data_IF_341114289342
#
_entry.id   IF_341114289342
#
_cell.length_a   1.000
_cell.length_b   1.000
_cell.length_c   1.000
_cell.angle_alpha   90.00
_cell.angle_beta   90.00
_cell.angle_gamma   90.00
#
_symmetry.space_group_name_H-M   'P 1'
#
loop_
_entity.id
_entity.type
_entity.pdbx_description
1 polymer ?
#
# COMPACT_ATOMS: atom_id res chain seq x y z
N UNK A 1 -18.42 10.31 0.24
CA UNK A 1 -17.68 10.94 1.58
C UNK A 1 -15.71 10.66 1.25
N UNK A 2 -15.33 11.74 1.51
CA UNK A 2 -13.76 11.78 1.59
C UNK A 2 -13.14 11.58 3.05
N UNK A 3 -12.01 10.70 3.03
CA UNK A 3 -11.09 10.72 4.20
C UNK A 3 -9.87 10.51 3.72
N UNK A 4 -8.93 11.89 4.23
CA UNK A 4 -7.76 11.96 4.26
C UNK A 4 -7.00 11.16 5.29
N UNK A 5 -6.54 10.22 4.40
CA UNK A 5 -5.48 9.13 5.52
C UNK A 5 -3.82 10.02 5.68
N UNK A 6 -3.14 10.37 4.77
CA UNK A 6 -2.21 11.01 5.21
C UNK A 6 -2.43 12.36 4.18
N UNK A 7 -1.88 13.63 5.39
CA UNK A 7 -1.18 15.06 4.87
C UNK A 7 -0.60 15.58 5.67
N UNK A 8 0.60 15.48 5.18
CA UNK A 8 1.37 16.74 5.90
C UNK A 8 3.17 15.78 4.76
N UNK A 9 3.67 17.28 5.78
CA UNK A 9 5.51 17.36 5.67
C UNK A 9 6.07 15.50 5.75
N UNK A 10 6.84 15.01 5.34
CA UNK A 10 7.57 14.11 6.18
C UNK A 10 9.23 14.49 5.52
N UNK A 11 10.17 14.21 6.29
CA UNK A 11 11.60 13.88 6.02
C UNK A 11 11.46 12.70 5.39
N UNK A 12 12.31 11.93 4.20
CA UNK A 12 12.81 10.90 3.33
C UNK A 12 12.36 9.51 3.82
N UNK A 13 12.87 9.18 4.86
CA UNK A 13 12.53 7.88 6.07
C UNK A 13 11.60 8.04 6.37
N UNK A 14 10.81 9.16 7.25
CA UNK A 14 9.79 8.82 7.27
C UNK A 14 8.42 8.70 6.11
N UNK A 15 8.44 9.25 5.51
CA UNK A 15 7.89 9.39 4.02
C UNK A 15 7.85 7.59 3.25
N UNK A 16 9.05 7.16 3.28
CA UNK A 16 8.83 5.96 2.48
C UNK A 16 8.76 4.72 4.21
N UNK A 17 8.93 4.73 5.42
CA UNK A 17 8.29 3.71 5.94
C UNK A 17 6.34 3.99 6.10
N UNK A 18 6.14 5.36 6.09
CA UNK A 18 4.41 5.46 5.73
C UNK A 18 4.19 4.75 4.96
N UNK A 19 4.70 5.01 3.78
CA UNK A 19 4.13 4.31 2.71
C UNK A 19 3.84 2.67 2.58
N UNK A 20 5.39 2.45 2.87
CA UNK A 20 5.48 0.68 3.12
C UNK A 20 4.69 0.10 3.92
N UNK A 21 4.30 0.95 5.51
CA UNK A 21 3.50 0.81 5.92
C UNK A 21 2.31 0.08 5.05
N UNK A 22 1.82 1.31 5.05
CA UNK A 22 0.81 1.35 4.23
C UNK A 22 0.55 0.18 3.29
N UNK A 23 1.22 0.03 1.96
CA UNK A 23 1.27 -1.25 1.24
C UNK A 23 1.72 -2.53 2.01
N UNK A 24 2.04 -2.66 2.57
CA UNK A 24 2.19 -4.04 3.45
C UNK A 24 0.65 -4.12 4.49
N UNK A 25 -0.20 -3.21 4.89
CA UNK A 25 -0.92 -3.79 5.78
C UNK A 25 -1.82 -4.11 4.16
N UNK A 26 -2.50 -3.76 3.61
CA UNK A 26 -2.94 -4.03 2.41
C UNK A 26 -2.73 -4.98 1.71
N UNK A 27 -1.20 -5.69 1.38
CA UNK A 27 -0.65 -7.15 1.32
C UNK A 27 -1.76 -7.90 1.91
N UNK A 28 -1.07 -7.81 3.90
CA UNK A 28 -1.48 -8.83 4.97
C UNK A 28 -3.39 -9.00 4.24
N UNK A 29 -4.08 -7.91 4.17
CA UNK A 29 -5.62 -8.29 4.13
C UNK A 29 -5.47 -9.04 2.94
N UNK A 30 -4.89 -8.89 1.98
CA UNK A 30 -5.20 -10.20 0.75
C UNK A 30 -4.49 -11.29 1.15
N UNK A 31 -3.15 -11.57 1.91
CA UNK A 31 -3.11 -12.88 1.95
C UNK A 31 -3.54 -13.47 2.72
N UNK A 32 -4.25 -13.02 3.96
CA UNK A 32 -5.13 -13.54 5.03
C UNK A 32 -6.70 -13.76 4.29
N UNK A 33 -7.36 -12.99 3.18
CA UNK A 33 -8.61 -13.20 2.06
C UNK A 33 -8.26 -14.67 1.77
N UNK A 34 -6.93 -14.46 1.26
CA UNK A 34 -6.41 -15.41 0.27
C UNK A 34 -6.37 -16.91 0.95
N UNK A 35 -5.72 -16.69 2.07
CA UNK A 35 -5.88 -17.81 3.30
C UNK A 35 -7.15 -18.50 3.20
N UNK A 36 -8.30 -17.65 4.27
CA UNK A 36 -9.51 -17.99 4.38
C UNK A 36 -10.44 -18.57 3.48
N UNK A 37 -9.96 -17.81 1.93
CA UNK A 37 -10.86 -18.86 0.85
C UNK A 37 -10.27 -20.25 0.91
N UNK A 38 -9.19 -20.15 0.59
CA UNK A 38 -8.43 -21.72 0.93
C UNK A 38 -8.87 -22.85 2.05
N UNK A 39 -8.81 -22.18 2.79
CA UNK A 39 -9.57 -23.21 3.93
C UNK A 39 -10.46 -23.80 3.85
N UNK A 40 -11.88 -22.34 3.66
CA UNK A 40 -13.43 -22.55 3.90
C UNK A 40 -13.83 -23.12 2.36
N UNK A 41 -13.17 -22.88 1.16
CA UNK A 41 -13.51 -23.63 -0.16
C UNK A 41 -12.77 -24.26 -0.84
N UNK A 42 -11.55 -24.52 -0.07
CA UNK A 42 -10.53 -25.58 -1.10
C UNK A 42 -9.95 -24.69 -2.27
N UNK A 43 -10.39 -23.58 -2.38
CA UNK A 43 -9.98 -22.58 -3.63
C UNK A 43 -9.02 -21.34 -3.64
N UNK A 44 -8.34 -20.66 -3.95
CA UNK A 44 -7.25 -19.47 -4.25
C UNK A 44 -8.55 -18.25 -4.31
N UNK A 45 -8.60 -17.10 -3.80
CA UNK A 45 -9.00 -15.70 -4.27
C UNK A 45 -8.31 -15.05 -5.29
N UNK A 46 -8.61 -15.78 -6.57
CA UNK A 46 -7.42 -14.70 -7.26
C UNK A 46 -7.52 -13.55 -7.65
N UNK A 47 -8.68 -12.81 -7.15
CA UNK A 47 -8.48 -10.94 -6.83
C UNK A 47 -7.43 -10.84 -5.74
N UNK A 48 -7.25 -11.80 -4.85
CA UNK A 48 -6.97 -11.37 -3.49
C UNK A 48 -4.99 -11.79 -4.20
N UNK A 49 -4.85 -12.65 -5.33
CA UNK A 49 -3.84 -13.58 -5.60
C UNK A 49 -3.10 -12.16 -6.41
N UNK A 50 -4.08 -11.83 -7.37
CA UNK A 50 -3.63 -10.39 -8.25
C UNK A 50 -2.95 -9.50 -7.92
N UNK A 51 -3.97 -8.83 -6.41
CA UNK A 51 -3.63 -7.78 -5.49
C UNK A 51 -2.68 -7.69 -4.91
N UNK A 52 -2.15 -9.13 -4.64
CA UNK A 52 -0.93 -9.30 -3.81
C UNK A 52 0.44 -9.37 -4.96
N UNK A 53 -0.24 -9.30 -5.82
CA UNK A 53 1.38 -9.40 -7.05
C UNK A 53 1.26 -7.74 -7.34
N UNK A 54 0.11 -6.91 -7.90
CA UNK A 54 0.26 -5.36 -8.06
C UNK A 54 1.00 -5.16 -7.07
N UNK A 55 0.80 -4.90 -5.75
CA UNK A 55 0.87 -4.68 -4.35
C UNK A 55 2.64 -4.69 -4.27
N UNK A 56 3.09 -5.67 -4.61
CA UNK A 56 4.65 -6.10 -4.16
C UNK A 56 5.30 -5.34 -5.37
N UNK A 57 5.07 -4.93 -6.64
CA UNK A 57 5.49 -4.58 -7.83
C UNK A 57 5.14 -2.88 -7.36
N UNK A 58 4.36 -2.28 -6.62
CA UNK A 58 4.29 -0.88 -6.38
C UNK A 58 5.13 -0.65 -4.84
N UNK A 59 5.68 -1.49 -4.21
CA UNK A 59 6.11 -1.93 -3.04
C UNK A 59 7.56 -1.39 -3.30
N UNK A 60 8.13 -2.51 -4.52
CA UNK A 60 9.49 -2.21 -5.08
C UNK A 60 9.76 -1.22 -6.29
N UNK A 61 8.65 -0.43 -6.04
CA UNK A 61 9.14 0.75 -6.94
C UNK A 61 9.26 1.89 -6.24
N UNK A 62 8.32 1.78 -5.09
CA UNK A 62 8.71 3.36 -4.14
C UNK A 62 9.78 3.34 -3.40
N UNK A 63 10.41 1.68 -3.26
CA UNK A 63 11.80 1.21 -2.27
C UNK A 63 12.83 1.78 -2.87
N UNK A 64 12.55 1.50 -4.54
CA UNK A 64 13.79 2.31 -5.79
C UNK A 64 13.69 3.79 -5.28
N UNK A 65 12.85 4.51 -5.64
CA UNK A 65 12.46 5.59 -5.34
C UNK A 65 13.01 6.21 -4.66
N UNK A 66 13.11 5.94 -3.15
CA UNK A 66 13.55 6.16 -2.20
C UNK A 66 14.89 5.99 -1.85
N UNK A 67 15.89 4.86 -2.36
CA UNK A 67 16.80 4.78 -2.29
C UNK A 67 18.04 4.71 -3.40
N UNK A 68 16.86 5.48 -4.21
CA UNK A 68 18.11 6.13 -5.91
C UNK A 68 18.65 7.76 -4.98
N UNK A 69 17.97 8.50 -4.28
CA UNK A 69 18.12 9.79 -3.47
C UNK A 69 18.82 9.66 -2.08
N UNK A 70 19.96 9.92 -2.43
CA UNK A 70 21.32 10.38 -1.74
C UNK A 70 21.02 11.73 -1.51
N UNK A 71 19.96 12.62 -0.38
CA UNK A 71 19.79 13.77 0.26
C UNK A 71 19.27 14.02 1.53
N UNK A 72 19.80 14.09 2.48
CA UNK A 72 19.03 13.77 3.70
C UNK A 72 18.63 14.44 4.23
N UNK A 73 18.51 15.90 3.73
CA UNK A 73 17.64 17.27 3.88
C UNK A 73 16.30 16.97 2.60
N UNK A 74 15.98 16.21 1.78
CA UNK A 74 14.79 16.31 1.22
C UNK A 74 13.68 16.01 2.56
N UNK A 75 12.52 17.18 1.92
CA UNK A 75 11.25 16.91 2.75
C UNK A 75 10.25 15.91 1.48
N UNK A 76 9.35 15.33 1.74
CA UNK A 76 8.33 14.65 0.62
C UNK A 76 6.88 15.25 1.59
N UNK A 77 5.96 15.99 0.71
CA UNK A 77 4.96 15.92 0.79
C UNK A 77 4.52 14.80 0.60
N UNK A 78 3.03 14.25 1.59
CA UNK A 78 2.79 12.99 1.04
C UNK A 78 1.02 13.37 1.23
N UNK A 79 0.42 13.15 0.56
CA UNK A 79 -1.07 13.09 0.51
C UNK A 79 -1.84 11.92 0.04
N UNK A 80 -2.51 11.28 0.69
CA UNK A 80 -3.64 10.10 0.36
C UNK A 80 -5.21 10.58 0.82
N UNK A 81 -6.31 9.88 -0.24
CA UNK A 81 -7.30 10.53 -0.19
C UNK A 81 -7.67 8.92 -0.78
N UNK A 82 -9.08 8.78 0.30
CA UNK A 82 -9.75 8.02 0.24
C UNK A 82 -11.54 8.50 -0.09
N UNK A 83 -11.94 8.00 -1.14
CA UNK A 83 -13.15 8.21 -1.55
C UNK A 83 -14.30 7.25 -1.79
N UNK A 84 -15.26 7.19 -1.53
CA UNK A 84 -15.92 6.66 -0.97
C UNK A 84 -17.53 7.20 -2.20
N UNK A 85 -17.98 6.31 -2.89
CA UNK A 85 -19.20 6.27 -3.80
C UNK A 85 -19.52 5.46 -3.61
N UNK A 86 -21.23 5.34 -3.91
CA UNK A 86 -22.00 3.79 -3.64
C UNK A 86 -22.63 3.78 -5.06
N UNK A 87 -21.96 2.72 -5.89
CA UNK A 87 -22.00 2.02 -7.25
C UNK A 87 -23.69 2.06 -7.35
N UNK A 88 -24.29 2.70 -8.16
CA UNK A 88 -26.11 2.48 -8.36
C UNK A 88 -25.95 1.49 -9.67
#
# INVERSE_FOLDING_TARGET
MELRLIDGEFNQKDAKEIIIQLINDKINFHVRRNFSSKIRFGLADEVSENRIISLKSDLDTIVKLFDQKEASDTKYRLHANIEITPIQ
#
